data_IF_725279815713
#
_entry.id   IF_725279815713
#
_cell.length_a   1.000
_cell.length_b   1.000
_cell.length_c   1.000
_cell.angle_alpha   90.00
_cell.angle_beta   90.00
_cell.angle_gamma   90.00
#
_symmetry.space_group_name_H-M   'P 1'
#
loop_
_entity.id
_entity.type
_entity.pdbx_description
1 polymer ?
#
# COMPACT_ATOMS: atom_id res chain seq x y z
N UNK A 1 5.01 15.01 -7.43
CA UNK A 1 5.49 13.46 -7.55
C UNK A 1 5.50 12.85 -6.05
N UNK A 2 5.84 13.56 -4.55
CA UNK A 2 5.22 13.30 -3.17
C UNK A 2 4.15 12.77 -2.88
N UNK A 3 3.35 13.59 -3.55
CA UNK A 3 1.90 13.18 -2.97
C UNK A 3 1.31 11.92 -3.95
N UNK A 4 2.05 11.57 -5.25
CA UNK A 4 1.46 10.06 -5.11
C UNK A 4 2.11 9.05 -4.89
N UNK A 5 3.31 9.42 -4.09
CA UNK A 5 3.49 7.96 -3.01
C UNK A 5 3.05 8.13 -1.88
N UNK A 6 2.67 9.15 -1.17
CA UNK A 6 1.68 8.90 0.28
C UNK A 6 0.57 8.26 -0.45
N UNK A 7 -0.02 8.66 -1.39
CA UNK A 7 -1.09 7.70 -1.85
C UNK A 7 -1.32 6.24 -1.95
N UNK A 8 -0.81 6.09 -3.12
CA UNK A 8 0.28 4.82 -3.17
C UNK A 8 0.21 4.03 -1.68
N UNK A 9 1.04 4.56 -0.90
CA UNK A 9 1.50 3.83 0.54
C UNK A 9 -0.09 3.45 1.13
N UNK A 10 -0.84 4.44 1.22
CA UNK A 10 -2.36 4.64 2.03
C UNK A 10 -3.00 3.63 1.42
N UNK A 11 -2.94 3.23 -0.48
CA UNK A 11 -3.74 2.51 -0.80
C UNK A 11 -3.15 1.06 -0.08
N UNK A 12 -1.49 0.50 -0.24
CA UNK A 12 -1.65 -0.30 0.09
C UNK A 12 -1.92 -0.75 1.28
N UNK A 13 -1.76 -0.23 2.43
CA UNK A 13 -1.57 -0.22 3.98
C UNK A 13 -3.60 -0.26 4.02
N UNK A 14 -4.45 -0.07 3.15
CA UNK A 14 -5.71 0.00 3.16
C UNK A 14 -6.21 -1.29 2.59
N UNK A 15 -5.23 -1.91 1.54
CA UNK A 15 -5.86 -3.54 0.96
C UNK A 15 -5.49 -4.71 1.84
N UNK A 16 -4.42 -4.16 2.42
CA UNK A 16 -4.14 -5.18 3.50
C UNK A 16 -4.31 -5.07 4.67
N UNK A 17 -5.32 -4.37 5.29
CA UNK A 17 -6.07 -4.23 6.25
C UNK A 17 -7.43 -4.67 6.05
N UNK A 18 -7.80 -4.61 4.87
CA UNK A 18 -9.26 -5.37 4.61
C UNK A 18 -8.99 -7.09 4.37
N UNK A 19 -7.57 -7.45 4.18
CA UNK A 19 -7.24 -8.52 3.79
C UNK A 19 -7.36 -8.66 2.20
N UNK A 20 -7.63 -7.94 1.73
CA UNK A 20 -7.36 -8.06 0.34
C UNK A 20 -5.79 -8.38 -0.70
N UNK A 21 -6.18 -8.97 -1.57
CA UNK A 21 -4.95 -9.34 -2.30
C UNK A 21 -3.86 -8.43 -2.61
N UNK A 22 -2.92 -8.18 -2.67
CA UNK A 22 -2.05 -7.16 -3.41
C UNK A 22 -1.92 -6.59 -4.40
N UNK A 23 -2.47 -5.78 -4.68
CA UNK A 23 -3.27 -5.26 -6.11
C UNK A 23 -2.12 -4.87 -7.03
N UNK A 24 -0.70 -4.29 -6.56
CA UNK A 24 0.00 -3.21 -6.82
C UNK A 24 1.59 -3.37 -6.65
N UNK A 25 2.67 -3.42 -7.68
CA UNK A 25 3.69 -3.32 -7.54
C UNK A 25 4.56 -2.32 -7.44
N UNK A 26 4.36 -1.12 -7.50
CA UNK A 26 4.49 -0.12 -7.15
C UNK A 26 5.25 -0.30 -5.95
N UNK A 27 6.71 0.49 -5.73
CA UNK A 27 7.08 0.08 -3.94
C UNK A 27 6.53 0.73 -3.16
N UNK A 28 5.84 2.24 -3.08
CA UNK A 28 5.20 2.98 -2.01
C UNK A 28 4.31 2.16 -1.61
N UNK A 29 3.25 1.74 -2.67
CA UNK A 29 1.65 0.92 -2.23
C UNK A 29 2.50 -0.60 -1.94
N UNK A 30 3.29 -1.43 -2.05
CA UNK A 30 4.04 -2.59 -1.34
C UNK A 30 4.91 -1.99 0.14
N UNK A 31 5.22 -1.12 0.33
CA UNK A 31 5.14 -0.72 1.70
C UNK A 31 4.47 -0.61 2.72
N UNK A 32 3.11 0.19 2.28
CA UNK A 32 2.45 0.34 2.94
C UNK A 32 1.58 -0.95 2.89
N UNK A 33 1.34 -1.89 2.42
CA UNK A 33 0.21 -2.91 2.26
C UNK A 33 0.94 -4.03 3.37
N UNK A 34 3.00 -4.43 3.44
CA UNK A 34 3.36 -4.96 3.95
C UNK A 34 3.36 -4.68 5.49
N UNK A 35 3.51 -3.06 5.34
CA UNK A 35 2.91 -2.62 7.11
C UNK A 35 1.92 -3.07 8.37
N UNK A 36 1.02 -2.75 7.13
CA UNK A 36 -0.79 -3.17 7.98
C UNK A 36 -0.66 -4.71 7.94
N UNK A 37 0.00 -5.38 7.04
CA UNK A 37 0.34 -7.11 7.15
C UNK A 37 1.12 -7.26 8.33
N UNK A 38 1.69 -6.65 9.25
CA UNK A 38 2.73 -7.07 10.14
C UNK A 38 2.01 -6.99 11.44
#
# INVERSE_FOLDING_TARGET
MFDLSISQYHAGWHDAMRGEPCRSTDLAYRLGYRDASH
#
